data_IF_128945609242
#
_entry.id   IF_128945609242
#
_cell.length_a   1.000
_cell.length_b   1.000
_cell.length_c   1.000
_cell.angle_alpha   90.00
_cell.angle_beta   90.00
_cell.angle_gamma   90.00
#
_symmetry.space_group_name_H-M   'P 1'
#
loop_
_entity.id
_entity.type
_entity.pdbx_description
1 polymer ?
#
# COMPACT_ATOMS: atom_id res chain seq x y z
N UNK A 1 -49.40 -3.62 38.16
CA UNK A 1 -50.56 -3.80 39.11
C UNK A 1 -49.95 -5.13 39.21
N UNK A 2 -50.16 -6.19 39.89
CA UNK A 2 -50.49 -7.48 39.42
C UNK A 2 -49.54 -8.51 39.27
N UNK A 3 -48.59 -9.69 39.56
CA UNK A 3 -48.82 -10.58 40.59
C UNK A 3 -49.68 -11.60 40.61
N UNK A 4 -48.92 -12.87 40.27
CA UNK A 4 -49.45 -14.36 40.66
C UNK A 4 -48.80 -15.19 40.17
N UNK A 5 -47.54 -15.93 41.02
CA UNK A 5 -47.92 -16.50 42.03
C UNK A 5 -48.31 -17.86 41.46
N UNK A 6 -47.77 -19.05 41.56
CA UNK A 6 -48.04 -20.38 42.72
C UNK A 6 -47.23 -21.20 42.83
N UNK A 7 -47.38 -21.86 44.08
CA UNK A 7 -46.95 -22.64 45.11
C UNK A 7 -47.89 -23.73 44.41
N UNK A 8 -47.15 -24.92 44.95
CA UNK A 8 -47.82 -26.27 45.32
C UNK A 8 -46.68 -27.64 45.90
N UNK A 9 -46.27 -27.61 46.95
CA UNK A 9 -47.09 -28.63 47.67
C UNK A 9 -46.71 -29.95 47.42
N UNK A 10 -46.31 -30.94 48.41
CA UNK A 10 -46.38 -31.38 49.65
C UNK A 10 -45.71 -32.21 50.12
N UNK A 11 -45.21 -32.72 51.19
CA UNK A 11 -45.57 -33.13 52.60
C UNK A 11 -45.26 -32.93 53.59
N UNK A 12 -45.37 -32.80 55.23
CA UNK A 12 -45.18 -32.86 56.48
C UNK A 12 -45.99 -33.79 56.92
N UNK A 13 -45.52 -34.68 58.31
CA UNK A 13 -45.10 -33.86 59.39
C UNK A 13 -43.94 -34.80 60.26
N UNK A 14 -43.53 -34.48 61.37
CA UNK A 14 -44.55 -34.22 62.78
C UNK A 14 -43.53 -33.04 63.85
N UNK A 15 -43.96 -33.20 65.28
CA UNK A 15 -43.20 -32.61 66.14
C UNK A 15 -42.84 -33.96 67.05
N UNK A 16 -41.93 -33.51 67.63
CA UNK A 16 -41.35 -34.22 69.03
C UNK A 16 -40.19 -33.27 70.28
N UNK A 17 -39.78 -33.79 70.99
CA UNK A 17 -39.13 -32.93 71.83
C UNK A 17 -37.90 -33.88 73.05
N UNK A 18 -36.84 -34.07 72.97
CA UNK A 18 -36.54 -34.30 73.59
C UNK A 18 -34.78 -33.75 73.77
N UNK A 19 -34.01 -33.38 74.90
CA UNK A 19 -32.71 -33.01 75.12
C UNK A 19 -32.16 -33.96 76.43
N UNK A 20 -31.02 -34.83 76.24
CA UNK A 20 -30.45 -35.35 77.01
C UNK A 20 -28.90 -34.35 76.85
N UNK A 21 -27.92 -34.04 78.06
CA UNK A 21 -26.84 -33.54 78.35
C UNK A 21 -26.13 -34.68 78.72
N UNK A 22 -25.15 -35.03 78.65
CA UNK A 22 -23.89 -34.85 80.21
C UNK A 22 -23.29 -33.35 80.10
N UNK A 23 -23.09 -32.86 81.25
CA UNK A 23 -22.16 -33.55 82.48
C UNK A 23 -20.66 -33.77 81.70
N UNK A 24 -19.71 -33.41 82.32
CA UNK A 24 -19.49 -33.00 84.10
C UNK A 24 -18.80 -31.78 84.23
N UNK A 25 -19.37 -30.82 85.41
CA UNK A 25 -17.65 -29.85 86.14
C UNK A 25 -17.09 -30.61 86.77
N UNK A 26 -16.06 -30.31 87.51
CA UNK A 26 -16.07 -30.06 88.60
C UNK A 26 -15.50 -28.60 88.32
N UNK A 27 -15.66 -27.79 89.67
CA UNK A 27 -15.24 -26.37 90.20
C UNK A 27 -13.92 -27.07 91.29
N UNK A 28 -13.05 -25.79 91.22
CA UNK A 28 -11.95 -25.46 92.13
C UNK A 28 -11.49 -24.11 92.34
N UNK A 29 -11.88 -23.85 93.34
CA UNK A 29 -11.81 -21.68 92.93
C UNK A 29 -10.51 -21.53 93.39
N UNK A 30 -10.62 -20.10 92.44
CA UNK A 30 -9.95 -18.63 92.80
C UNK A 30 -8.81 -18.82 93.20
N UNK A 31 -7.27 -17.79 92.73
CA UNK A 31 -7.08 -17.39 92.45
C UNK A 31 -6.21 -16.64 91.39
N UNK A 32 -5.48 -15.29 91.77
CA UNK A 32 -5.39 -13.91 90.55
C UNK A 32 -4.06 -14.36 89.88
N UNK A 33 -4.34 -15.07 88.66
CA UNK A 33 -3.58 -14.39 87.67
C UNK A 33 -3.67 -14.22 86.57
N UNK A 34 -4.02 -13.30 85.43
CA UNK A 34 -3.63 -12.15 85.39
C UNK A 34 -3.02 -11.34 83.98
N UNK A 35 -3.90 -10.99 83.66
CA UNK A 35 -3.63 -10.02 82.10
C UNK A 35 -2.61 -10.84 80.30
N UNK A 36 -1.54 -11.17 81.25
CA UNK A 36 -0.47 -12.01 80.73
C UNK A 36 -1.25 -12.70 79.30
N UNK A 37 -1.86 -13.67 78.86
CA UNK A 37 -2.28 -14.51 78.44
C UNK A 37 -3.52 -14.09 77.24
N UNK A 38 -4.08 -12.45 77.69
CA UNK A 38 -5.57 -11.87 76.91
C UNK A 38 -4.53 -11.08 75.80
N UNK A 39 -3.50 -10.28 76.74
CA UNK A 39 -2.83 -9.40 75.74
C UNK A 39 -1.94 -10.03 74.66
N UNK A 40 -1.17 -11.41 74.83
CA UNK A 40 -1.12 -12.15 73.41
C UNK A 40 -2.15 -12.42 72.89
N UNK A 41 -3.16 -12.88 73.13
CA UNK A 41 -4.42 -13.19 71.82
C UNK A 41 -4.79 -11.65 71.07
N UNK A 42 -4.44 -11.05 72.02
CA UNK A 42 -5.15 -9.41 70.99
C UNK A 42 -4.04 -9.18 70.21
N UNK A 43 -2.48 -9.60 70.57
CA UNK A 43 -1.35 -9.33 70.18
C UNK A 43 -1.14 -9.94 68.54
N UNK A 44 -1.55 -11.16 68.80
CA UNK A 44 -1.62 -12.33 67.58
C UNK A 44 -2.74 -11.86 66.29
N UNK A 45 -3.87 -11.41 67.13
CA UNK A 45 -5.03 -10.82 65.94
C UNK A 45 -4.56 -9.58 65.62
N UNK A 46 -4.20 -8.64 66.08
CA UNK A 46 -3.55 -7.35 65.27
C UNK A 46 -2.17 -7.81 64.45
N UNK A 47 -1.63 -8.66 64.84
CA UNK A 47 -0.59 -8.95 63.83
C UNK A 47 -0.51 -9.68 62.96
N UNK A 48 -1.98 -10.47 62.72
CA UNK A 48 -2.16 -11.26 61.61
C UNK A 48 -3.80 -9.96 60.63
N UNK A 49 -4.34 -9.48 61.52
CA UNK A 49 -5.17 -8.61 60.86
C UNK A 49 -3.91 -7.58 60.20
N UNK A 50 -2.92 -6.98 60.82
CA UNK A 50 -1.83 -5.89 60.23
C UNK A 50 -1.22 -6.93 59.19
N UNK A 51 -0.84 -7.87 59.28
CA UNK A 51 0.06 -8.29 57.89
C UNK A 51 -0.98 -9.13 56.83
N UNK A 52 -2.05 -9.90 57.03
CA UNK A 52 -2.95 -10.11 56.16
C UNK A 52 -3.60 -8.34 55.48
N UNK A 53 -3.85 -6.89 56.09
CA UNK A 53 -3.67 -5.55 55.54
C UNK A 53 -2.70 -5.71 54.91
N UNK A 54 -1.76 -5.32 55.58
CA UNK A 54 -0.52 -5.24 54.41
C UNK A 54 -0.54 -6.15 53.25
N UNK A 55 -0.08 -7.22 53.40
CA UNK A 55 -0.12 -8.25 51.83
C UNK A 55 -1.41 -7.69 50.95
N UNK A 56 -1.89 -7.75 51.71
CA UNK A 56 -3.98 -7.13 50.42
C UNK A 56 -3.66 -6.51 50.06
N UNK A 57 -2.98 -5.06 50.54
CA UNK A 57 -2.55 -3.53 50.17
C UNK A 57 -1.84 -3.76 49.19
N UNK A 58 -0.46 -4.59 49.28
CA UNK A 58 0.30 -4.73 48.48
C UNK A 58 0.29 -5.37 47.28
N UNK A 59 -1.04 -6.51 47.45
CA UNK A 59 -1.88 -7.26 45.54
C UNK A 59 -2.34 -6.34 45.27
N UNK A 60 -2.88 -5.14 45.88
CA UNK A 60 -3.53 -4.20 45.39
C UNK A 60 -3.21 -3.00 44.64
N UNK A 61 -1.77 -2.78 45.34
CA UNK A 61 -1.15 -1.72 44.76
C UNK A 61 -0.19 -2.58 43.69
N UNK A 62 0.05 -3.61 43.62
CA UNK A 62 0.29 -4.35 41.96
C UNK A 62 -0.64 -4.29 40.57
N UNK A 63 -1.71 -4.54 41.39
CA UNK A 63 -3.11 -4.98 40.31
C UNK A 63 -3.49 -3.69 39.78
N UNK A 64 -3.78 -2.47 40.87
CA UNK A 64 -3.75 -1.14 40.14
C UNK A 64 -2.87 -0.40 39.31
N UNK A 65 -1.26 -0.94 40.00
CA UNK A 65 -0.42 -0.51 38.77
C UNK A 65 -0.51 -1.01 37.38
N UNK A 66 -0.73 -2.40 37.20
CA UNK A 66 -0.61 -2.97 36.43
C UNK A 66 -2.12 -2.71 35.51
N UNK A 67 -3.47 -2.62 36.44
CA UNK A 67 -4.49 -2.01 35.60
C UNK A 67 -4.37 -0.61 34.97
N UNK A 68 -3.46 0.70 35.57
CA UNK A 68 -3.29 1.55 35.00
C UNK A 68 -2.13 1.60 33.72
N UNK A 69 -1.39 0.52 33.96
CA UNK A 69 -0.26 0.46 32.60
C UNK A 69 -0.90 -0.29 31.29
N UNK A 70 -2.20 -0.96 31.92
CA UNK A 70 -3.09 -1.43 30.83
C UNK A 70 -3.92 0.00 30.13
N UNK A 71 -4.43 0.98 31.09
CA UNK A 71 -4.71 1.92 30.79
C UNK A 71 -4.73 2.64 29.68
N UNK A 72 -2.91 3.28 30.06
CA UNK A 72 -1.98 3.87 29.55
C UNK A 72 -1.34 2.77 28.28
N UNK A 73 -1.96 1.72 27.89
CA UNK A 73 -1.06 0.93 26.92
C UNK A 73 -2.33 1.29 25.77
N UNK A 74 -3.64 1.43 26.50
CA UNK A 74 -4.87 1.74 25.43
C UNK A 74 -5.11 2.93 25.37
N UNK A 75 -4.97 3.68 25.68
CA UNK A 75 -4.51 5.17 25.34
C UNK A 75 -3.99 5.43 24.71
N UNK A 76 -2.64 5.08 24.46
CA UNK A 76 -1.37 5.13 23.63
C UNK A 76 -1.94 4.32 22.36
N UNK A 77 -2.48 3.19 22.61
CA UNK A 77 -3.09 2.42 20.99
C UNK A 77 -4.47 3.29 20.64
N UNK A 78 -5.11 4.16 21.28
CA UNK A 78 -6.27 4.74 20.55
C UNK A 78 -5.57 5.99 20.06
N UNK A 79 -4.19 6.84 20.45
CA UNK A 79 -3.46 7.93 19.82
C UNK A 79 -3.11 7.32 18.69
N UNK A 80 -2.34 6.06 18.99
CA UNK A 80 -1.89 5.40 17.43
C UNK A 80 -2.98 5.54 16.20
N UNK A 81 -3.85 4.74 16.79
CA UNK A 81 -5.27 4.31 15.94
C UNK A 81 -5.91 5.64 15.02
N UNK A 82 -6.05 6.89 16.17
CA UNK A 82 -6.16 8.52 15.21
C UNK A 82 -5.01 8.83 15.02
N UNK A 83 -4.21 8.87 14.89
CA UNK A 83 -2.41 9.35 14.08
C UNK A 83 -3.16 8.78 12.26
N UNK A 84 -3.05 6.53 12.78
CA UNK A 84 -2.83 6.45 11.67
C UNK A 84 -4.04 6.73 10.59
N UNK A 85 -5.03 6.60 11.22
CA UNK A 85 -6.55 7.09 10.61
C UNK A 85 -6.22 8.70 10.15
N UNK A 86 -6.02 9.81 10.43
CA UNK A 86 -5.57 11.13 10.17
C UNK A 86 -4.12 10.74 8.73
N UNK A 87 -4.13 9.97 8.71
CA UNK A 87 -2.82 9.06 7.26
C UNK A 87 -3.36 8.96 6.42
N UNK A 88 -4.11 7.68 7.08
CA UNK A 88 -5.07 7.60 5.70
C UNK A 88 -6.46 8.52 5.62
N UNK A 89 -6.67 9.68 6.32
CA UNK A 89 -7.74 9.87 5.68
C UNK A 89 -6.82 11.22 4.57
N UNK A 90 -5.50 12.37 5.01
CA UNK A 90 -4.74 12.18 4.64
C UNK A 90 -3.95 11.62 3.17
N UNK A 91 -3.70 10.65 2.66
CA UNK A 91 -3.58 9.75 1.88
C UNK A 91 -4.44 9.18 0.53
N UNK A 92 -5.64 9.16 1.26
CA UNK A 92 -7.18 9.08 0.24
C UNK A 92 -7.31 10.45 -0.04
N UNK A 93 -7.02 11.80 0.83
CA UNK A 93 -7.57 13.26 0.30
C UNK A 93 -6.63 13.63 -1.25
N UNK A 94 -4.86 12.88 -0.72
CA UNK A 94 -3.82 13.49 -1.71
C UNK A 94 -4.14 12.19 -2.69
N UNK A 95 -4.88 11.35 -2.89
CA UNK A 95 -4.94 10.39 -3.93
C UNK A 95 -6.59 11.20 -4.88
N UNK A 96 -7.22 11.57 -3.72
CA UNK A 96 -8.12 12.41 -4.86
C UNK A 96 -7.71 13.83 -5.71
N UNK A 97 -6.95 14.39 -4.75
CA UNK A 97 -5.96 15.61 -5.61
C UNK A 97 -5.18 14.87 -7.06
N UNK A 98 -4.61 13.81 -6.55
CA UNK A 98 -3.82 13.58 -8.04
C UNK A 98 -4.75 12.90 -8.76
N UNK A 99 -5.82 12.56 -8.67
CA UNK A 99 -7.08 11.96 -10.09
C UNK A 99 -7.66 13.30 -9.84
N UNK A 100 -7.77 14.28 -9.38
CA UNK A 100 -8.28 15.57 -9.86
C UNK A 100 -7.54 16.44 -10.99
N UNK A 101 -6.10 16.14 -10.55
CA UNK A 101 -5.16 16.88 -11.56
C UNK A 101 -5.17 16.23 -12.86
N UNK A 102 -5.47 14.27 -12.80
CA UNK A 102 -5.38 14.19 -13.84
C UNK A 102 -6.86 14.09 -14.66
N UNK A 103 -7.77 14.17 -14.24
CA UNK A 103 -8.94 14.90 -15.09
C UNK A 103 -8.68 16.03 -15.25
N UNK A 104 -8.53 16.83 -14.53
CA UNK A 104 -8.36 18.30 -15.34
C UNK A 104 -6.75 18.12 -16.49
N UNK A 105 -6.01 17.35 -16.52
CA UNK A 105 -5.11 17.11 -17.51
C UNK A 105 -6.03 16.63 -18.61
N UNK A 106 -6.66 15.66 -18.50
CA UNK A 106 -7.29 14.88 -19.66
C UNK A 106 -8.22 15.58 -19.99
N UNK A 107 -9.21 16.73 -19.49
CA UNK A 107 -9.86 17.38 -19.93
C UNK A 107 -9.40 19.21 -20.63
N UNK A 108 -8.18 19.34 -20.13
CA UNK A 108 -7.51 20.35 -20.76
C UNK A 108 -6.65 19.82 -22.16
N UNK A 109 -6.70 18.30 -21.93
CA UNK A 109 -5.75 17.79 -23.14
C UNK A 109 -7.06 17.40 -24.30
N UNK A 110 -8.13 16.82 -24.10
CA UNK A 110 -9.23 17.16 -24.92
C UNK A 110 -10.13 18.40 -24.89
N UNK A 111 -10.02 19.34 -24.07
CA UNK A 111 -9.82 20.48 -25.01
C UNK A 111 -9.12 20.96 -26.18
N UNK A 112 -7.56 21.20 -25.59
CA UNK A 112 -6.43 21.23 -26.79
C UNK A 112 -6.96 20.30 -28.34
N UNK A 113 -7.75 18.95 -27.84
CA UNK A 113 -7.63 18.30 -28.73
C UNK A 113 -9.15 18.90 -29.35
N UNK A 114 -10.24 19.24 -29.21
CA UNK A 114 -11.30 20.05 -29.56
C UNK A 114 -10.98 21.14 -30.26
N UNK A 115 -9.78 22.16 -29.44
CA UNK A 115 -9.50 23.21 -30.04
C UNK A 115 -8.64 22.87 -31.37
N UNK A 116 -7.57 21.94 -31.58
CA UNK A 116 -7.03 21.32 -32.63
C UNK A 116 -8.04 20.78 -33.50
N UNK A 117 -9.23 20.70 -33.39
CA UNK A 117 -10.22 19.88 -34.03
C UNK A 117 -10.95 20.93 -35.13
N UNK A 118 -11.68 22.22 -34.20
CA UNK A 118 -12.01 23.09 -35.17
C UNK A 118 -11.22 23.70 -35.83
N UNK A 119 -10.02 23.86 -35.63
CA UNK A 119 -8.58 24.52 -36.44
C UNK A 119 -8.60 23.37 -37.82
N UNK A 120 -8.74 22.11 -37.28
CA UNK A 120 -8.65 21.04 -38.81
C UNK A 120 -9.66 20.90 -39.36
N UNK A 121 -10.55 21.67 -39.20
CA UNK A 121 -12.19 21.80 -39.72
C UNK A 121 -12.29 22.96 -40.76
N UNK A 122 -11.01 24.31 -40.32
CA UNK A 122 -10.52 25.44 -41.53
C UNK A 122 -9.44 24.65 -41.89
N UNK A 123 -9.35 23.55 -41.86
CA UNK A 123 -7.38 23.52 -42.75
C UNK A 123 -7.10 22.75 -43.82
N UNK A 124 -6.05 22.84 -44.70
CA UNK A 124 -6.01 22.02 -45.61
C UNK A 124 -5.46 21.09 -46.51
N UNK A 125 -5.42 19.98 -46.63
CA UNK A 125 -5.43 18.71 -47.15
C UNK A 125 -3.52 18.56 -46.99
N UNK A 126 -2.80 19.53 -47.05
CA UNK A 126 -1.27 20.00 -46.62
C UNK A 126 -1.50 19.95 -44.92
N UNK A 127 -2.63 20.28 -44.16
CA UNK A 127 -2.34 20.15 -42.87
C UNK A 127 -2.96 19.21 -42.07
N UNK A 128 -4.05 18.76 -42.96
CA UNK A 128 -4.50 17.43 -42.08
C UNK A 128 -3.89 16.28 -42.55
N UNK A 129 -2.79 15.89 -43.01
CA UNK A 129 -1.25 14.89 -43.30
C UNK A 129 -0.66 15.12 -41.99
N UNK A 130 -0.25 16.99 -41.79
CA UNK A 130 0.64 17.18 -40.55
C UNK A 130 -0.23 16.67 -39.37
N UNK A 131 -1.30 17.10 -39.37
CA UNK A 131 -2.20 16.35 -38.39
C UNK A 131 -1.81 14.69 -37.95
N UNK A 132 -1.94 13.87 -38.83
CA UNK A 132 -2.01 12.82 -38.84
C UNK A 132 -0.73 12.19 -38.41
N UNK A 133 0.59 12.93 -39.05
CA UNK A 133 1.86 12.86 -38.39
C UNK A 133 2.09 13.07 -37.00
N UNK A 134 1.46 13.94 -36.40
CA UNK A 134 1.66 14.53 -35.08
C UNK A 134 0.58 13.12 -34.26
N UNK A 135 -0.52 12.96 -34.74
CA UNK A 135 -1.10 12.15 -33.73
C UNK A 135 -0.57 10.93 -33.29
N UNK A 136 0.03 10.75 -34.94
CA UNK A 136 0.63 8.89 -34.67
C UNK A 136 2.24 9.60 -33.87
N UNK A 137 2.83 10.28 -33.85
CA UNK A 137 3.87 10.77 -32.86
C UNK A 137 3.37 11.05 -31.31
N UNK A 138 2.16 11.40 -30.98
CA UNK A 138 1.57 11.42 -29.72
C UNK A 138 1.62 10.27 -29.48
N UNK A 139 0.54 9.38 -30.24
CA UNK A 139 0.86 7.58 -29.68
C UNK A 139 1.79 6.83 -29.61
N UNK A 140 2.83 7.06 -30.50
CA UNK A 140 4.14 6.67 -30.20
C UNK A 140 4.89 6.82 -28.80
N UNK A 141 4.90 7.81 -28.54
CA UNK A 141 5.19 8.46 -27.41
C UNK A 141 4.38 7.88 -26.09
N UNK A 142 3.25 7.72 -26.00
CA UNK A 142 2.01 7.57 -25.30
C UNK A 142 2.49 6.04 -25.07
N UNK A 143 2.23 5.17 -26.29
CA UNK A 143 2.50 3.74 -26.19
C UNK A 143 4.49 3.07 -25.26
N UNK A 144 5.08 3.95 -25.53
CA UNK A 144 6.55 4.09 -24.76
C UNK A 144 6.20 4.62 -23.36
N UNK A 145 5.80 5.31 -22.75
CA UNK A 145 5.13 5.84 -21.72
C UNK A 145 4.58 4.59 -21.48
N UNK A 146 3.47 3.50 -22.03
CA UNK A 146 3.12 2.67 -21.49
C UNK A 146 3.51 1.28 -21.45
N UNK A 147 4.99 1.26 -22.05
CA UNK A 147 5.69 0.31 -21.69
C UNK A 147 6.86 0.56 -20.72
N UNK A 148 7.50 1.79 -20.34
CA UNK A 148 8.05 1.82 -19.49
C UNK A 148 7.89 2.62 -18.43
N UNK A 149 7.15 2.84 -18.27
CA UNK A 149 6.74 3.46 -16.83
C UNK A 149 5.36 2.27 -16.07
N UNK A 150 4.08 1.86 -17.07
CA UNK A 150 2.97 1.36 -16.62
C UNK A 150 3.38 -0.35 -16.91
N UNK A 151 4.47 -0.50 -17.55
CA UNK A 151 4.93 -2.20 -17.86
C UNK A 151 3.43 -2.94 -18.35
N UNK A 152 3.06 -1.81 -19.55
CA UNK A 152 1.60 -2.58 -20.32
C UNK A 152 1.89 -2.31 -21.41
N UNK A 153 2.04 -3.79 -22.17
CA UNK A 153 3.20 -3.62 -23.52
C UNK A 153 1.47 -4.43 -24.72
N UNK A 154 0.46 -4.19 -23.77
CA UNK A 154 -0.63 -4.67 -24.16
C UNK A 154 -1.31 -3.34 -24.99
N UNK A 155 -1.59 -2.45 -23.91
CA UNK A 155 -2.12 -0.81 -24.91
C UNK A 155 -0.74 -0.41 -25.22
N UNK A 156 0.42 -0.15 -25.13
CA UNK A 156 1.22 0.28 -26.30
C UNK A 156 1.47 -0.69 -27.26
N UNK A 157 1.07 -1.65 -27.85
CA UNK A 157 1.00 -2.65 -28.84
C UNK A 157 0.05 -1.81 -29.96
N UNK A 158 -1.62 -1.49 -28.84
CA UNK A 158 -2.35 -0.89 -29.40
C UNK A 158 -2.30 0.44 -29.60
N UNK A 159 -2.15 1.37 -28.81
CA UNK A 159 -1.02 2.74 -29.00
C UNK A 159 -0.39 3.12 -30.65
N UNK A 160 0.71 1.44 -30.83
CA UNK A 160 1.88 1.40 -32.30
C UNK A 160 0.68 1.12 -33.04
N UNK A 161 -0.27 0.03 -32.77
CA UNK A 161 -1.14 -0.42 -34.35
C UNK A 161 -2.23 1.28 -34.49
N UNK A 162 -2.87 2.14 -33.43
CA UNK A 162 -3.58 2.98 -33.76
C UNK A 162 -2.52 4.16 -34.60
N UNK A 163 -1.26 4.55 -34.06
CA UNK A 163 -0.38 4.93 -34.85
C UNK A 163 0.05 4.78 -36.26
N UNK A 164 0.01 3.30 -36.74
CA UNK A 164 -0.10 2.96 -38.26
C UNK A 164 -0.85 3.18 -38.70
N UNK A 165 -2.08 3.19 -38.23
CA UNK A 165 -3.36 3.89 -38.82
C UNK A 165 -3.48 4.62 -39.23
N UNK A 166 -3.24 5.95 -38.50
CA UNK A 166 -2.88 7.51 -38.81
C UNK A 166 -1.65 7.69 -39.79
N UNK A 167 -0.79 6.84 -39.81
CA UNK A 167 0.03 6.95 -40.90
C UNK A 167 -0.07 5.88 -42.18
N UNK A 168 -1.22 5.55 -42.44
CA UNK A 168 -1.88 4.71 -43.12
C UNK A 168 -2.75 5.71 -44.13
N UNK A 169 -3.28 6.44 -43.52
CA UNK A 169 -4.55 7.58 -44.09
C UNK A 169 -4.30 8.31 -44.36
N UNK A 170 -2.93 8.64 -43.92
CA UNK A 170 -1.58 10.13 -44.92
C UNK A 170 -1.67 9.57 -46.17
N UNK A 171 -1.54 8.32 -46.49
CA UNK A 171 -1.40 7.62 -48.19
C UNK A 171 -0.06 7.86 -48.21
N UNK A 172 0.92 8.24 -47.62
CA UNK A 172 2.76 8.74 -48.02
C UNK A 172 3.70 7.39 -48.30
N UNK A 173 4.32 7.94 -49.01
CA UNK A 173 5.24 6.49 -49.63
C UNK A 173 6.64 6.93 -48.92
N UNK A 174 6.58 8.12 -48.07
CA UNK A 174 8.08 8.51 -47.01
C UNK A 174 8.12 7.93 -46.37
N UNK A 175 6.73 7.55 -45.43
CA UNK A 175 6.45 6.69 -44.01
C UNK A 175 6.76 5.59 -43.97
N UNK A 176 6.36 4.84 -45.29
CA UNK A 176 6.60 3.38 -45.42
C UNK A 176 7.49 2.61 -44.13
N UNK A 177 8.77 3.34 -43.89
CA UNK A 177 10.04 2.87 -43.20
C UNK A 177 10.18 3.27 -41.40
N UNK A 178 8.83 4.35 -40.99
CA UNK A 178 8.46 4.53 -39.91
C UNK A 178 7.12 3.61 -39.51
N UNK A 179 6.27 3.00 -40.71
CA UNK A 179 5.43 2.14 -40.59
C UNK A 179 6.05 0.83 -40.50
N UNK A 180 7.28 0.47 -40.60
CA UNK A 180 7.98 -0.72 -40.80
C UNK A 180 8.27 -1.27 -39.52
N UNK A 181 9.04 0.15 -39.41
CA UNK A 181 9.39 0.23 -37.41
C UNK A 181 8.25 0.00 -36.69
N UNK A 182 7.50 0.59 -36.64
CA UNK A 182 5.97 -0.10 -35.94
C UNK A 182 5.63 -1.12 -35.66
N UNK A 183 5.55 -1.96 -36.97
CA UNK A 183 5.53 -3.19 -36.87
C UNK A 183 6.31 -4.06 -36.08
N UNK A 184 7.85 -3.31 -36.52
CA UNK A 184 8.65 -4.57 -35.83
C UNK A 184 8.43 -4.32 -34.15
N UNK A 185 8.45 -3.08 -34.04
CA UNK A 185 8.15 -2.63 -32.46
C UNK A 185 7.09 -3.39 -31.85
N UNK A 186 5.76 -3.99 -32.73
CA UNK A 186 4.33 -4.35 -32.37
C UNK A 186 4.75 -5.75 -32.04
N UNK A 187 5.83 -6.25 -33.28
CA UNK A 187 6.31 -7.55 -33.09
C UNK A 187 6.88 -8.40 -31.72
N UNK A 188 7.68 -7.10 -31.54
CA UNK A 188 8.42 -7.49 -30.27
C UNK A 188 7.45 -7.22 -29.17
N UNK A 189 6.87 -6.42 -28.77
CA UNK A 189 5.74 -6.73 -27.77
C UNK A 189 4.91 -7.29 -27.52
N UNK A 190 4.22 -8.45 -28.94
CA UNK A 190 3.56 -9.47 -28.87
C UNK A 190 4.43 -10.64 -28.96
N UNK A 191 5.54 -10.50 -28.96
CA UNK A 191 6.77 -11.60 -28.40
C UNK A 191 7.20 -11.54 -26.76
N UNK A 192 6.53 -10.54 -25.96
CA UNK A 192 6.82 -10.57 -24.63
C UNK A 192 5.70 -11.69 -23.89
N UNK A 193 6.10 -12.93 -22.97
CA UNK A 193 5.71 -13.43 -22.23
C UNK A 193 4.83 -12.63 -20.87
N UNK A 194 3.33 -12.92 -21.20
CA UNK A 194 2.77 -11.82 -19.99
C UNK A 194 2.70 -13.27 -18.75
N UNK A 195 2.72 -12.74 -17.69
CA UNK A 195 2.78 -12.96 -15.96
C UNK A 195 1.13 -12.77 -15.83
N UNK A 196 0.82 -13.80 -15.70
CA UNK A 196 -0.67 -13.57 -15.18
C UNK A 196 -1.16 -13.36 -13.67
N UNK A 197 -0.66 -11.73 -13.57
CA UNK A 197 -0.44 -11.50 -11.79
C UNK A 197 -2.20 -11.26 -10.75
N UNK A 198 -2.75 -11.44 -11.90
CA UNK A 198 -4.06 -11.70 -11.12
C UNK A 198 -4.29 -13.05 -10.85
N UNK A 199 -4.41 -14.04 -11.28
CA UNK A 199 -3.85 -15.63 -10.89
C UNK A 199 -3.16 -15.44 -9.87
N UNK A 200 -1.42 -15.28 -9.85
CA UNK A 200 -0.95 -15.14 -8.30
C UNK A 200 -1.21 -14.53 -7.41
N UNK A 201 -2.09 -13.02 -7.72
CA UNK A 201 -2.70 -12.56 -6.37
C UNK A 201 -3.89 -13.37 -5.72
N UNK A 202 -4.46 -13.72 -6.32
CA UNK A 202 -5.94 -14.71 -6.55
C UNK A 202 -4.83 -15.46 -5.53
N UNK A 203 -4.12 -16.28 -5.69
CA UNK A 203 -3.34 -17.65 -4.81
C UNK A 203 -3.00 -17.12 -3.84
N UNK A 204 -2.51 -16.23 -3.65
CA UNK A 204 -1.81 -15.21 -2.51
C UNK A 204 -2.63 -15.14 -1.08
N UNK A 205 -4.28 -14.50 -1.95
CA UNK A 205 -5.33 -14.28 -1.18
C UNK A 205 -5.50 -15.45 -0.51
N UNK A 206 -5.92 -16.78 -1.29
CA UNK A 206 -6.09 -18.03 -0.58
C UNK A 206 -5.41 -18.54 0.00
N UNK A 207 -4.10 -18.21 -0.37
CA UNK A 207 -3.03 -18.84 1.29
C UNK A 207 -3.47 -17.72 2.52
N UNK A 208 -3.27 -16.66 2.44
CA UNK A 208 -3.84 -15.49 3.43
C UNK A 208 -4.87 -16.44 4.44
N UNK A 209 -5.93 -16.42 3.65
CA UNK A 209 -7.12 -17.51 4.06
C UNK A 209 -7.11 -18.96 4.62
N UNK A 210 -6.29 -19.64 4.12
CA UNK A 210 -5.23 -21.15 4.55
C UNK A 210 -4.88 -21.10 6.16
N UNK A 211 -3.94 -19.84 5.83
CA UNK A 211 -3.23 -19.61 7.37
C UNK A 211 -3.87 -20.05 8.21
N UNK A 212 -5.37 -20.06 8.47
CA UNK A 212 -6.01 -20.42 9.71
C UNK A 212 -6.41 -21.94 9.82
N UNK A 213 -6.49 -23.09 8.77
CA UNK A 213 -6.34 -24.20 8.98
C UNK A 213 -5.18 -24.84 9.25
N UNK A 214 -3.98 -23.92 8.81
CA UNK A 214 -2.79 -24.80 9.51
C UNK A 214 -2.69 -25.30 10.98
N UNK A 215 -2.06 -26.48 11.38
CA UNK A 215 -2.06 -27.15 12.03
C UNK A 215 -1.24 -26.82 13.17
N UNK A 216 -0.58 -26.28 14.17
CA UNK A 216 0.76 -25.88 14.84
C UNK A 216 1.56 -27.28 14.82
N UNK A 217 2.82 -27.45 15.40
CA UNK A 217 3.79 -28.44 15.56
C UNK A 217 3.72 -28.20 17.17
N UNK A 218 3.67 -29.81 17.43
CA UNK A 218 3.69 -30.20 18.87
C UNK A 218 5.16 -29.98 19.43
N UNK A 219 5.59 -28.91 19.52
CA UNK A 219 6.88 -28.68 20.40
C UNK A 219 6.87 -29.29 21.73
N UNK A 220 6.04 -30.31 22.31
CA UNK A 220 6.60 -31.18 23.05
C UNK A 220 7.03 -32.91 22.88
N UNK A 221 6.79 -33.00 22.01
CA UNK A 221 7.00 -34.57 21.50
C UNK A 221 8.66 -34.52 21.20
N UNK A 222 8.97 -35.78 22.64
CA UNK A 222 10.44 -35.01 23.08
C UNK A 222 11.54 -35.95 21.97
N UNK A 223 11.07 -36.09 20.94
CA UNK A 223 11.89 -37.24 20.19
C UNK A 223 13.40 -36.27 19.16
N UNK A 224 14.05 -35.58 19.96
CA UNK A 224 14.62 -34.96 19.36
C UNK A 224 16.12 -35.87 19.33
N UNK A 225 16.21 -36.45 18.12
CA UNK A 225 17.27 -37.50 17.32
C UNK A 225 18.26 -36.39 17.50
N UNK A 226 19.66 -36.50 18.10
CA UNK A 226 20.71 -35.69 17.68
C UNK A 226 21.66 -36.57 16.84
N UNK A 227 21.64 -36.57 15.40
CA UNK A 227 22.80 -36.00 14.35
C UNK A 227 22.44 -35.68 13.05
N UNK A 228 23.20 -34.91 12.52
CA UNK A 228 24.69 -34.45 12.13
C UNK A 228 25.43 -33.12 11.97
N UNK A 229 26.40 -32.94 12.80
CA UNK A 229 27.07 -31.43 12.32
C UNK A 229 27.52 -31.78 10.85
N UNK A 230 26.96 -31.48 9.42
CA UNK A 230 27.71 -31.55 8.32
C UNK A 230 27.82 -29.99 7.60
N UNK A 231 28.93 -30.26 7.31
CA UNK A 231 29.73 -28.32 6.91
C UNK A 231 29.02 -27.88 6.14
N UNK A 232 29.30 -26.27 5.85
CA UNK A 232 28.37 -25.45 5.12
C UNK A 232 29.71 -25.53 3.71
N UNK A 233 28.85 -25.54 2.55
CA UNK A 233 29.18 -25.40 1.04
C UNK A 233 28.85 -24.13 0.78
N UNK A 234 29.85 -23.04 -0.40
CA UNK A 234 30.21 -22.05 -0.70
C UNK A 234 29.41 -21.72 -1.22
N UNK A 235 28.63 -23.26 -2.38
CA UNK A 235 28.20 -23.01 -3.85
C UNK A 235 26.25 -22.26 -4.09
N UNK A 236 26.39 -21.46 -4.51
CA UNK A 236 25.15 -20.34 -4.70
C UNK A 236 23.82 -21.16 -4.81
N UNK A 237 24.31 -22.49 -5.51
CA UNK A 237 23.02 -23.15 -6.08
C UNK A 237 22.43 -23.95 -4.91
N UNK A 238 23.19 -24.08 -3.88
CA UNK A 238 22.77 -25.01 -2.77
C UNK A 238 22.24 -24.07 -1.56
N UNK A 239 21.60 -23.45 -1.89
CA UNK A 239 21.01 -21.91 -1.18
C UNK A 239 19.54 -22.31 0.03
N UNK A 240 19.27 -23.53 -0.68
CA UNK A 240 17.71 -24.18 -0.09
C UNK A 240 18.38 -24.87 0.85
N UNK A 241 19.07 -25.99 0.72
CA UNK A 241 20.05 -27.00 1.37
C UNK A 241 21.08 -26.29 2.87
N UNK A 242 21.36 -25.31 2.43
CA UNK A 242 22.04 -24.61 3.35
C UNK A 242 21.39 -23.63 3.95
N UNK A 243 20.37 -23.38 3.49
CA UNK A 243 19.19 -22.54 4.66
C UNK A 243 18.23 -23.55 4.98
N UNK A 244 18.11 -24.86 5.15
CA UNK A 244 17.78 -25.81 6.31
C UNK A 244 18.53 -25.96 7.31
N UNK A 245 19.77 -26.52 6.57
CA UNK A 245 20.91 -26.64 7.58
C UNK A 245 21.35 -25.70 8.50
N UNK A 246 21.28 -23.79 8.09
CA UNK A 246 21.48 -22.82 9.21
C UNK A 246 20.44 -22.86 10.03
N UNK A 247 19.27 -23.27 9.53
CA UNK A 247 17.93 -23.13 10.06
C UNK A 247 18.01 -24.27 11.46
N UNK A 248 18.53 -25.18 11.15
CA UNK A 248 18.45 -26.68 11.77
C UNK A 248 19.10 -26.55 13.22
N UNK A 249 20.91 -25.71 12.45
CA UNK A 249 21.32 -25.25 14.22
C UNK A 249 20.99 -24.41 14.97
N UNK A 250 20.60 -23.13 14.15
CA UNK A 250 19.78 -21.70 14.80
C UNK A 250 18.70 -21.87 16.24
N UNK A 251 17.85 -23.44 15.31
CA UNK A 251 16.81 -23.68 16.39
C UNK A 251 17.35 -24.98 17.53
N UNK A 252 18.31 -25.68 17.41
CA UNK A 252 18.49 -26.29 18.30
C UNK A 252 19.44 -25.54 19.58
N UNK A 253 20.29 -24.19 19.08
CA UNK A 253 20.77 -23.26 20.01
C UNK A 253 20.38 -22.35 20.98
N UNK A 254 18.98 -21.98 20.64
CA UNK A 254 17.86 -20.78 20.97
C UNK A 254 16.68 -22.12 21.92
N UNK A 255 16.90 -23.26 21.95
CA UNK A 255 16.03 -23.79 22.51
C UNK A 255 16.60 -25.32 23.53
N UNK A 256 16.98 -24.75 24.26
CA UNK A 256 16.93 -25.52 25.86
C UNK A 256 16.47 -26.32 26.05
N UNK A 257 15.90 -27.73 25.81
CA UNK A 257 14.94 -28.79 26.46
C UNK A 257 15.07 -28.99 27.32
N UNK A 258 15.03 -28.20 28.86
CA UNK A 258 14.43 -28.50 29.83
C UNK A 258 13.35 -29.19 30.40
N UNK A 259 12.97 -30.38 30.53
CA UNK A 259 12.14 -31.02 31.03
C UNK A 259 11.77 -30.94 32.77
N UNK A 260 10.51 -30.33 33.02
CA UNK A 260 10.19 -29.44 33.74
C UNK A 260 9.20 -30.76 34.29
N UNK A 261 9.59 -31.52 35.32
CA UNK A 261 8.40 -32.51 36.10
C UNK A 261 6.94 -31.48 36.52
N UNK A 262 6.16 -32.25 36.59
CA UNK A 262 4.26 -31.34 37.04
C UNK A 262 4.17 -31.21 37.79
N UNK A 263 2.78 -30.75 37.56
CA UNK A 263 2.18 -30.32 38.55
C UNK A 263 2.28 -28.68 39.17
N UNK A 264 2.12 -27.67 38.11
CA UNK A 264 1.85 -26.10 38.31
C UNK A 264 0.83 -26.10 36.96
N UNK A 265 -0.09 -25.88 36.59
CA UNK A 265 -1.02 -25.15 35.49
C UNK A 265 -0.45 -23.83 35.32
N UNK A 266 0.56 -23.60 33.92
CA UNK A 266 1.01 -22.60 33.56
C UNK A 266 -0.45 -21.73 33.28
N UNK A 267 0.09 -20.46 33.69
CA UNK A 267 -0.36 -19.44 33.06
C UNK A 267 0.06 -18.59 31.75
N UNK A 268 -0.11 -19.68 30.73
CA UNK A 268 0.01 -18.97 29.47
C UNK A 268 -0.60 -17.52 29.16
N UNK A 269 0.21 -16.90 28.35
CA UNK A 269 0.19 -15.33 27.74
C UNK A 269 -0.90 -16.18 26.39
N UNK A 270 -2.04 -15.94 26.82
CA UNK A 270 -3.28 -16.62 25.75
C UNK A 270 -3.37 -15.79 24.42
N UNK A 271 -2.64 -15.98 23.13
CA UNK A 271 -2.62 -15.25 21.68
C UNK A 271 -1.44 -15.35 20.80
N UNK A 272 -0.32 -16.13 21.14
CA UNK A 272 1.00 -16.26 20.42
C UNK A 272 0.61 -16.77 19.41
N UNK A 273 -0.19 -18.13 18.83
CA UNK A 273 -0.58 -18.12 17.74
C UNK A 273 -1.14 -17.52 16.61
N UNK A 274 -2.37 -16.44 17.36
CA UNK A 274 -2.88 -15.25 16.47
C UNK A 274 -1.81 -14.45 16.14
N UNK A 275 -0.95 -14.35 16.70
CA UNK A 275 0.10 -12.84 16.26
C UNK A 275 0.82 -13.83 15.29
N UNK A 276 1.24 -14.79 15.25
CA UNK A 276 1.89 -15.32 14.06
C UNK A 276 1.10 -15.98 13.00
N UNK A 277 -0.03 -16.30 13.02
CA UNK A 277 -0.71 -16.57 11.73
C UNK A 277 -1.11 -14.87 11.18
N UNK A 278 -1.32 -13.69 11.96
CA UNK A 278 -1.49 -12.90 11.39
C UNK A 278 -0.36 -11.87 10.90
N UNK A 279 1.00 -12.60 11.41
CA UNK A 279 2.27 -12.14 10.74
C UNK A 279 2.37 -12.90 9.17
N UNK A 280 1.94 -14.18 9.25
CA UNK A 280 1.84 -14.79 7.93
C UNK A 280 1.31 -14.20 7.12
N UNK A 281 -0.27 -14.00 7.39
CA UNK A 281 -0.97 -13.46 6.66
C UNK A 281 -0.56 -11.65 5.90
N UNK A 282 0.23 -10.72 6.63
CA UNK A 282 0.96 -9.52 6.43
C UNK A 282 1.60 -9.83 5.28
N UNK A 283 2.43 -10.88 5.57
CA UNK A 283 3.39 -11.04 4.27
C UNK A 283 2.89 -11.71 3.31
N UNK A 284 2.07 -12.31 2.97
CA UNK A 284 1.55 -12.98 2.16
C UNK A 284 0.32 -11.36 1.31
N UNK A 285 0.34 -10.60 2.19
CA UNK A 285 -0.46 -9.40 2.04
C UNK A 285 0.53 -8.34 1.42
N UNK A 286 1.56 -8.29 1.82
CA UNK A 286 2.81 -7.57 1.31
C UNK A 286 3.63 -8.26 -0.57
N UNK A 287 3.38 -9.64 -0.32
CA UNK A 287 3.34 -10.41 -1.28
C UNK A 287 2.59 -9.67 -2.51
N UNK A 288 1.35 -9.83 -2.08
CA UNK A 288 0.37 -9.45 -3.38
C UNK A 288 0.24 -7.63 -3.70
N UNK A 289 0.98 -7.25 -2.81
CA UNK A 289 0.84 -5.83 -2.89
C UNK A 289 2.41 -5.22 -3.72
N UNK A 290 3.02 -6.27 -3.62
CA UNK A 290 4.23 -6.09 -5.08
C UNK A 290 4.08 -6.23 -5.82
N UNK A 291 3.25 -7.58 -6.32
CA UNK A 291 2.98 -8.04 -7.73
C UNK A 291 2.57 -7.02 -8.57
N UNK A 292 1.63 -6.39 -8.35
CA UNK A 292 1.36 -5.12 -9.30
C UNK A 292 2.21 -4.07 -9.46
N UNK A 293 3.21 -4.08 -8.71
CA UNK A 293 4.23 -2.86 -8.68
C UNK A 293 5.75 -3.33 -9.24
N UNK A 294 5.52 -4.63 -10.00
CA UNK A 294 6.61 -5.49 -10.42
C UNK A 294 8.02 -5.35 -8.67
N UNK A 295 7.77 -5.56 -8.43
CA UNK A 295 8.82 -5.40 -7.00
C UNK A 295 9.14 -6.67 -6.72
N UNK A 296 9.58 -7.63 -7.54
CA UNK A 296 10.00 -9.46 -7.55
C UNK A 296 10.74 -9.28 -6.30
N UNK A 297 11.82 -8.61 -5.36
CA UNK A 297 12.47 -8.86 -4.39
C UNK A 297 11.61 -8.82 -3.26
N UNK A 298 10.70 -8.04 -2.97
CA UNK A 298 9.69 -7.49 -1.73
C UNK A 298 8.99 -8.82 -2.08
N UNK A 299 8.48 -9.27 -3.22
CA UNK A 299 7.15 -10.47 -3.71
C UNK A 299 7.92 -11.68 -2.89
N UNK A 300 9.66 -11.90 -3.10
CA UNK A 300 10.27 -13.18 -2.86
C UNK A 300 10.48 -13.01 -1.44
N UNK A 301 11.22 -12.12 -0.94
CA UNK A 301 11.41 -11.63 0.45
C UNK A 301 10.22 -12.04 1.50
N UNK A 302 9.37 -11.64 1.22
CA UNK A 302 7.78 -11.80 1.81
C UNK A 302 7.25 -13.53 2.17
N UNK A 303 7.33 -14.11 0.59
CA UNK A 303 7.25 -15.43 1.02
C UNK A 303 8.27 -15.88 1.04
N UNK A 304 8.94 -15.82 1.26
CA UNK A 304 10.60 -16.23 1.95
C UNK A 304 10.49 -16.41 3.05
N UNK A 305 9.67 -15.39 4.00
CA UNK A 305 9.83 -15.15 5.57
C UNK A 305 8.31 -15.92 5.93
N UNK A 306 6.84 -16.03 5.13
CA UNK A 306 6.39 -16.82 5.02
C UNK A 306 6.07 -18.34 4.95
N UNK A 307 7.26 -18.59 4.25
CA UNK A 307 7.74 -20.36 4.48
C UNK A 307 8.22 -20.72 5.51
N UNK A 308 9.39 -19.74 6.32
CA UNK A 308 10.16 -19.72 7.11
C UNK A 308 9.02 -19.74 8.44
N UNK A 309 8.51 -19.49 8.31
CA UNK A 309 7.45 -19.34 10.07
C UNK A 309 6.89 -20.17 9.98
N UNK A 310 6.03 -20.75 9.08
CA UNK A 310 5.23 -21.50 8.87
C UNK A 310 6.24 -23.10 8.47
N UNK A 311 7.24 -23.28 8.20
CA UNK A 311 8.62 -24.74 8.82
C UNK A 311 8.66 -24.16 10.02
N UNK A 312 9.19 -23.50 10.64
CA UNK A 312 9.12 -23.14 12.11
C UNK A 312 8.52 -23.77 12.86
N UNK A 313 7.18 -23.57 12.97
CA UNK A 313 6.11 -23.82 13.76
C UNK A 313 4.82 -23.98 13.63
N UNK A 314 4.53 -24.79 12.34
CA UNK A 314 3.57 -25.39 11.96
C UNK A 314 3.47 -26.93 11.69
N UNK A 315 2.84 -27.89 11.28
CA UNK A 315 3.08 -29.46 11.62
C UNK A 315 3.25 -29.69 10.01
N UNK A 316 4.60 -29.95 9.29
CA UNK A 316 4.97 -29.91 8.01
C UNK A 316 4.72 -31.15 7.67
N UNK A 317 4.44 -32.10 8.33
CA UNK A 317 4.21 -33.26 8.01
C UNK A 317 2.14 -33.37 7.74
N UNK A 318 1.89 -32.41 7.99
CA UNK A 318 0.11 -32.61 7.77
C UNK A 318 -0.12 -32.31 6.24
N UNK A 319 -0.51 -32.59 5.59
CA UNK A 319 -1.20 -32.65 4.52
C UNK A 319 -1.35 -31.09 3.62
N UNK A 320 -2.36 -30.57 4.97
CA UNK A 320 -2.50 -28.58 4.72
C UNK A 320 -1.10 -27.97 4.07
N UNK A 321 -0.27 -27.81 5.40
CA UNK A 321 0.79 -27.33 5.53
C UNK A 321 1.77 -27.62 4.65
N UNK A 322 1.53 -29.24 3.54
CA UNK A 322 2.35 -29.66 2.73
C UNK A 322 1.94 -28.72 1.47
N UNK A 323 0.86 -28.51 1.25
CA UNK A 323 -0.17 -27.76 0.06
C UNK A 323 0.39 -26.26 -0.02
N UNK A 324 0.39 -25.57 1.31
CA UNK A 324 0.31 -24.52 1.55
C UNK A 324 1.86 -24.27 1.32
N UNK A 325 3.10 -24.93 1.76
CA UNK A 325 4.51 -25.27 1.37
C UNK A 325 4.99 -24.75 0.20
N UNK A 326 4.32 -25.93 -0.72
CA UNK A 326 4.10 -26.72 -2.38
C UNK A 326 3.96 -25.20 -2.84
N UNK A 327 2.77 -24.34 -2.60
CA UNK A 327 1.82 -23.39 -3.52
C UNK A 327 3.08 -21.90 -3.36
N UNK A 328 3.87 -21.97 -1.78
CA UNK A 328 4.49 -20.75 -1.81
C UNK A 328 5.67 -20.99 -2.67
N UNK A 329 6.22 -22.32 -2.41
CA UNK A 329 7.71 -22.54 -3.09
C UNK A 329 7.77 -22.45 -4.35
N UNK A 330 6.15 -22.58 -4.81
CA UNK A 330 5.91 -22.85 -6.56
C UNK A 330 6.00 -21.10 -7.14
N UNK A 331 5.44 -20.61 -5.94
CA UNK A 331 5.24 -18.89 -6.38
C UNK A 331 6.30 -18.17 -6.04
N UNK A 332 7.52 -18.49 -5.11
CA UNK A 332 8.93 -18.08 -4.97
C UNK A 332 9.51 -17.91 -6.49
N UNK A 333 9.42 -18.77 -7.24
CA UNK A 333 10.17 -19.39 -8.19
C UNK A 333 8.96 -19.09 -9.90
N UNK A 334 8.36 -18.31 -9.54
CA UNK A 334 7.42 -17.70 -10.92
C UNK A 334 7.56 -16.05 -10.63
N UNK A 335 8.53 -16.10 -11.93
CA UNK A 335 8.78 -14.77 -11.87
C UNK A 335 7.67 -13.27 -12.04
N UNK A 336 8.20 -12.21 -11.32
CA UNK A 336 6.55 -11.18 -11.84
C UNK A 336 7.30 -10.30 -11.81
N UNK A 337 8.93 -9.94 -12.97
CA UNK A 337 9.58 -9.12 -13.55
C UNK A 337 9.65 -9.62 -14.61
N UNK A 338 9.00 -8.63 -16.05
CA UNK A 338 8.94 -8.87 -17.62
C UNK A 338 9.53 -8.03 -17.90
N UNK A 339 10.97 -8.61 -19.22
CA UNK A 339 11.89 -7.96 -20.16
C UNK A 339 11.19 -7.15 -20.90
N UNK A 340 11.53 -6.10 -21.64
CA UNK A 340 11.08 -5.10 -22.32
C UNK A 340 12.37 -4.39 -23.04
N UNK A 341 11.48 -3.99 -24.34
CA UNK A 341 12.61 -3.40 -24.77
C UNK A 341 13.01 -1.91 -24.15
N UNK A 342 14.23 -1.32 -23.97
CA UNK A 342 14.51 0.34 -23.87
C UNK A 342 14.20 1.17 -24.73
N UNK A 343 14.07 0.97 -26.36
CA UNK A 343 13.74 1.73 -26.73
C UNK A 343 12.51 1.22 -27.81
N UNK A 344 11.96 1.95 -28.25
CA UNK A 344 10.97 1.66 -29.63
C UNK A 344 11.40 1.99 -30.98
N UNK A 345 12.34 1.64 -31.76
CA UNK A 345 12.81 1.70 -33.45
C UNK A 345 11.49 2.78 -34.15
N UNK A 346 10.42 2.95 -33.96
CA UNK A 346 9.42 3.87 -34.33
C UNK A 346 9.98 5.23 -33.94
N UNK A 347 9.73 5.21 -32.34
CA UNK A 347 9.84 6.64 -31.87
C UNK A 347 10.87 7.44 -32.28
N UNK A 348 12.09 7.16 -32.56
CA UNK A 348 13.25 7.83 -33.15
C UNK A 348 12.90 8.33 -34.55
N UNK A 349 12.71 7.29 -35.20
CA UNK A 349 12.60 7.95 -36.86
C UNK A 349 11.36 8.65 -36.81
N UNK A 350 10.14 8.62 -36.62
CA UNK A 350 9.00 9.48 -36.32
C UNK A 350 9.23 10.86 -35.73
N UNK A 351 10.30 10.61 -34.53
CA UNK A 351 10.81 12.39 -34.02
C UNK A 351 11.55 13.00 -34.68
N UNK A 352 12.47 12.41 -35.85
CA UNK A 352 13.05 12.93 -36.85
C UNK A 352 12.78 13.75 -38.13
N UNK A 353 11.28 13.06 -38.01
CA UNK A 353 10.75 12.63 -39.44
C UNK A 353 9.69 14.25 -38.93
N UNK A 354 9.40 14.58 -37.81
CA UNK A 354 8.41 15.44 -36.75
C UNK A 354 9.55 16.94 -36.32
N UNK A 355 10.79 16.76 -36.30
CA UNK A 355 11.79 17.42 -35.79
C UNK A 355 11.96 18.50 -37.20
N UNK A 356 12.36 17.73 -38.61
CA UNK A 356 12.16 18.36 -39.96
C UNK A 356 11.16 18.73 -40.48
N UNK A 357 10.07 18.19 -39.97
CA UNK A 357 8.56 18.98 -40.82
C UNK A 357 8.53 20.37 -39.74
N UNK A 358 8.43 20.29 -38.10
CA UNK A 358 8.13 21.52 -37.44
C UNK A 358 9.78 23.05 -38.00
N UNK A 359 10.55 22.48 -38.73
CA UNK A 359 11.74 23.06 -38.85
C UNK A 359 11.43 23.75 -40.50
N UNK A 360 10.97 22.64 -40.72
CA UNK A 360 10.29 23.29 -42.43
C UNK A 360 9.39 24.22 -42.61
N UNK A 361 8.15 24.41 -41.66
CA UNK A 361 7.66 25.42 -41.31
C UNK A 361 7.68 26.50 -40.72
N UNK A 362 8.65 26.48 -39.61
CA UNK A 362 9.08 28.18 -39.26
C UNK A 362 9.69 28.87 -40.31
N UNK A 363 10.91 27.71 -40.85
CA UNK A 363 10.89 28.34 -42.08
C UNK A 363 10.25 28.80 -43.57
N UNK A 364 9.09 28.66 -43.66
CA UNK A 364 8.15 28.88 -44.59
C UNK A 364 7.50 29.89 -44.02
N UNK A 365 6.87 30.17 -42.79
CA UNK A 365 6.48 31.58 -41.84
C UNK A 365 7.61 32.66 -42.20
N UNK A 366 8.99 32.33 -42.18
CA UNK A 366 9.94 33.84 -42.26
C UNK A 366 10.05 33.99 -43.69
N UNK A 367 10.08 33.02 -44.42
CA UNK A 367 10.30 33.94 -46.03
C UNK A 367 8.70 34.45 -46.60
N UNK A 368 7.65 34.18 -45.96
CA UNK A 368 6.41 34.35 -46.21
C UNK A 368 5.67 36.14 -45.78
N UNK A 369 6.89 36.03 -44.97
CA UNK A 369 6.93 37.40 -44.11
C UNK A 369 7.63 38.76 -45.20
N UNK A 370 8.84 38.13 -45.92
CA UNK A 370 9.60 38.94 -46.46
C UNK A 370 9.12 39.31 -48.15
N UNK A 371 7.75 38.43 -48.56
CA UNK A 371 7.23 38.50 -49.43
C UNK A 371 6.41 40.03 -49.70
N UNK A 372 5.60 39.88 -48.18
CA UNK A 372 4.94 40.98 -48.31
C UNK A 372 5.17 42.64 -48.37
N UNK A 373 6.65 42.56 -48.18
CA UNK A 373 7.87 44.03 -48.04
C UNK A 373 7.97 44.66 -49.14
N UNK A 374 7.92 43.39 -50.52
CA UNK A 374 8.50 43.69 -51.65
C UNK A 374 7.81 44.60 -53.10
N UNK A 375 6.14 44.37 -52.07
CA UNK A 375 5.03 44.35 -53.09
C UNK A 375 4.09 46.35 -53.33
N UNK A 376 4.66 47.31 -52.75
CA UNK A 376 4.25 48.47 -52.57
C UNK A 376 4.75 49.50 -53.64
N UNK A 377 6.08 49.31 -54.60
CA UNK A 377 6.71 50.13 -55.20
C UNK A 377 6.06 50.69 -56.42
N UNK A 378 4.45 49.69 -57.20
CA UNK A 378 5.02 49.80 -58.36
C UNK A 378 2.94 50.33 -58.92
N UNK A 379 2.42 51.52 -58.22
CA UNK A 379 1.29 51.97 -58.49
C UNK A 379 1.56 53.88 -58.23
N UNK A 380 2.24 54.75 -58.73
CA UNK A 380 2.67 55.43 -59.32
C UNK A 380 1.88 56.17 -60.16
N UNK A 381 0.63 56.39 -60.65
CA UNK A 381 0.15 57.54 -61.24
C UNK A 381 -1.62 57.64 -61.00
N UNK A 382 -1.44 59.10 -61.47
CA UNK A 382 -3.42 59.57 -60.30
C UNK A 382 -4.08 60.07 -62.04
N UNK A 383 -5.28 60.61 -61.73
CA UNK A 383 -5.37 61.85 -61.23
C UNK A 383 -6.98 61.87 -60.24
N UNK A 384 -6.87 62.90 -59.57
CA UNK A 384 -8.06 63.35 -58.56
C UNK A 384 -9.40 63.68 -59.18
N UNK A 385 -10.38 63.23 -58.50
CA UNK A 385 -11.60 64.21 -58.65
C UNK A 385 -12.39 64.32 -57.25
N UNK A 386 -13.80 64.94 -56.87
CA UNK A 386 -14.05 65.85 -55.41
C UNK A 386 -15.40 65.16 -55.60
N UNK A 387 -15.36 65.25 -53.86
CA UNK A 387 -16.54 66.11 -53.05
C UNK A 387 -18.10 65.41 -53.21
N UNK A 388 -18.03 65.45 -51.87
CA UNK A 388 -20.02 65.56 -51.10
C UNK A 388 -20.40 64.26 -50.98
N UNK A 389 -21.46 64.19 -50.18
CA UNK A 389 -21.57 64.55 -49.28
C UNK A 389 -22.41 63.72 -47.78
N UNK A 390 -23.07 63.92 -46.62
CA UNK A 390 -23.45 63.77 -45.24
C UNK A 390 -24.63 64.67 -45.12
N UNK A 391 -25.54 64.75 -43.98
CA UNK A 391 -25.34 63.19 -42.82
C UNK A 391 -26.40 62.73 -43.10
N UNK A 392 -27.45 61.76 -42.65
CA UNK A 392 -27.90 61.89 -40.85
C UNK A 392 -28.03 60.69 -40.47
N UNK A 393 -29.04 59.98 -39.12
CA UNK A 393 -28.91 60.63 -37.76
C UNK A 393 -28.61 59.47 -36.90
N UNK A 394 -28.53 59.88 -35.61
CA UNK A 394 -29.07 59.18 -34.23
C UNK A 394 -28.51 58.23 -33.45
N UNK A 395 -26.74 58.99 -32.85
CA UNK A 395 -26.69 59.02 -31.83
C UNK A 395 -27.28 59.78 -31.05
N UNK A 396 -27.44 59.37 -29.28
CA UNK A 396 -26.39 58.94 -28.71
C UNK A 396 -26.63 57.58 -27.16
N UNK A 397 -26.10 57.35 -26.59
CA UNK A 397 -25.59 58.02 -25.40
C UNK A 397 -24.54 56.89 -24.81
N UNK A 398 -23.29 56.92 -23.67
CA UNK A 398 -22.70 57.32 -23.07
C UNK A 398 -22.03 56.22 -22.22
N UNK A 399 -20.84 56.20 -21.26
CA UNK A 399 -19.64 57.00 -21.52
C UNK A 399 -18.31 56.01 -21.21
N UNK A 400 -17.14 56.67 -21.54
CA UNK A 400 -15.86 55.89 -20.81
C UNK A 400 -14.71 56.82 -20.11
N UNK A 401 -14.87 56.60 -19.10
CA UNK A 401 -13.46 57.45 -18.20
C UNK A 401 -12.58 56.81 -18.17
N UNK A 402 -11.04 57.01 -18.77
CA UNK A 402 -9.80 56.95 -18.74
C UNK A 402 -9.56 57.47 -16.97
N UNK A 403 -8.62 56.13 -16.87
CA UNK A 403 -7.59 56.28 -15.45
C UNK A 403 -6.67 55.45 -15.28
N UNK A 404 -5.43 54.82 -15.00
CA UNK A 404 -4.42 56.27 -14.85
C UNK A 404 -3.06 55.05 -15.11
N UNK A 405 -1.74 55.64 -15.35
CA UNK A 405 -1.14 54.85 -15.49
C UNK A 405 0.27 54.83 -13.80
N UNK A 406 0.38 53.71 -13.35
CA UNK A 406 1.79 54.60 -12.10
C UNK A 406 2.58 53.38 -11.95
N UNK A 407 3.67 53.55 -11.85
CA UNK A 407 4.86 52.87 -11.61
C UNK A 407 5.97 52.69 -10.27
N UNK A 408 5.76 51.70 -9.83
CA UNK A 408 7.15 51.64 -8.67
C UNK A 408 7.57 50.15 -8.51
N UNK A 409 8.64 50.17 -8.27
CA UNK A 409 9.48 49.20 -8.40
C UNK A 409 10.26 48.72 -7.02
N UNK A 410 11.20 47.18 -7.39
CA UNK A 410 12.11 46.28 -6.47
C UNK A 410 10.88 45.71 -5.18
N UNK A 411 11.73 45.12 -4.29
CA UNK A 411 12.31 43.33 -4.57
C UNK A 411 11.60 42.87 -3.84
N UNK A 412 11.93 41.12 -3.85
CA UNK A 412 11.98 40.36 -2.88
C UNK A 412 13.44 39.42 -2.65
N UNK A 413 13.76 39.40 -1.42
CA UNK A 413 15.12 38.62 -1.15
C UNK A 413 15.11 37.36 -1.57
N UNK A 414 16.43 36.77 -1.57
CA UNK A 414 16.69 34.80 -1.24
C UNK A 414 17.38 34.87 -0.34
N UNK A 415 16.93 33.83 0.39
CA UNK A 415 17.49 33.55 1.72
C UNK A 415 17.25 31.78 2.03
N UNK A 416 18.37 31.19 1.44
CA UNK A 416 19.22 30.40 1.88
C UNK A 416 19.91 30.29 3.54
N UNK A 417 20.02 29.32 4.30
CA UNK A 417 20.76 29.14 4.97
C UNK A 417 21.49 27.73 4.61
N UNK A 418 22.89 27.75 4.47
CA UNK A 418 23.94 26.55 3.94
C UNK A 418 24.06 25.55 5.24
N UNK A 419 24.32 24.75 5.43
CA UNK A 419 24.62 23.71 6.54
C UNK A 419 26.07 23.78 7.37
N UNK A 420 25.82 23.52 8.71
CA UNK A 420 26.73 23.56 9.64
C UNK A 420 27.94 22.28 9.66
N UNK A 421 29.09 22.22 10.23
CA UNK A 421 30.04 21.33 10.43
C UNK A 421 29.94 21.06 12.11
N UNK A 422 30.06 19.93 12.88
CA UNK A 422 30.54 19.80 13.98
C UNK A 422 30.64 18.20 14.09
#
# INVERSE_FOLDING_TARGET
MTEHDKTTETVTPEAGAEQPRPKTKPSSEQKRSGLIGGVIAIAIIIAIGGGLYYFTQQSNATLVNENNELKQKLSDLIEQQNSDRQRLDALIAANAEIKSHSREYEENLNRRMQELQAHVTALSSADVKSWLLAQADFMVKMAGRKLWNDRDPVTAAVLLKSADSSLAEMNDPSLLDIRKSINSDMAKLAAINQVDYDGIILRLNQLSNEVDNLRLADLNSGDAKTEDNADVSDDISDWKQNLTRSWKSFANDFVTVRARDGSEAPLLAPNQDIYLRENIRSQLLIAAQAVPRYQEATYKQSLEQASTWVRAYFDTEAPETKAFLSTIDDLINQPIDIDMPDTLESQEKLEKVMQTRVRSLLSQSSDNTKVSDGAVDAAADAPKASTEAAPDAAVPATDTQKAESADNSHPFESAEPAGNRG
#
